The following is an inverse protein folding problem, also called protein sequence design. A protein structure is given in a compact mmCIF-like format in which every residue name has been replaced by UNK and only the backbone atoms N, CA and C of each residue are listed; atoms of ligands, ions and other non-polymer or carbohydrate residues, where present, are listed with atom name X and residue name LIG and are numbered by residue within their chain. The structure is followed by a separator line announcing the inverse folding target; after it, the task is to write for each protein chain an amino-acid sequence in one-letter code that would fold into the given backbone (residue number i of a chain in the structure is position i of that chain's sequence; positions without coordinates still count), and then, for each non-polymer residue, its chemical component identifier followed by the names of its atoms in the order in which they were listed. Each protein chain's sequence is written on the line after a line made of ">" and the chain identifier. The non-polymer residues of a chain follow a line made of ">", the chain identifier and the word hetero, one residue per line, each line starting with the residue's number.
data_IF_849587939231
#
_entry.id   IF_849587939231
#
_cell.length_a   1.000
_cell.length_b   1.000
_cell.length_c   1.000
_cell.angle_alpha   90.00
_cell.angle_beta   90.00
_cell.angle_gamma   90.00
#
_symmetry.space_group_name_H-M   'P 1'
#
loop_
_entity.id
_entity.type
_entity.pdbx_description
1 polymer ?
#
# COMPACT_ATOMS: atom_id res chain seq x y z
N UNK A 1 -6.19 10.46 4.20
CA UNK A 1 -6.44 8.63 4.11
C UNK A 1 -6.28 8.51 2.28
N UNK A 2 -5.66 7.23 2.39
CA UNK A 2 -5.52 7.49 1.16
C UNK A 2 -6.24 6.60 0.36
N UNK A 3 -7.80 7.01 -0.15
CA UNK A 3 -8.82 6.38 -0.93
C UNK A 3 -8.44 5.15 -1.75
N UNK A 4 -7.19 6.21 -2.89
CA UNK A 4 -7.16 5.46 -3.96
C UNK A 4 -6.56 3.97 -4.07
N UNK A 5 -5.84 4.24 -2.85
CA UNK A 5 -4.63 3.13 -2.02
C UNK A 5 -6.14 1.73 -1.88
N UNK A 6 -6.71 2.71 -1.02
CA UNK A 6 -7.46 1.09 -0.41
C UNK A 6 -8.60 0.53 -1.83
N UNK A 7 -8.62 1.58 -2.40
CA UNK A 7 -9.76 0.89 -3.85
C UNK A 7 -8.79 0.59 -4.91
N UNK A 8 -7.42 0.48 -4.96
CA UNK A 8 -6.50 -0.35 -5.90
C UNK A 8 -6.62 -1.63 -4.62
N UNK A 9 -6.66 -2.08 -4.18
CA UNK A 9 -6.49 -2.96 -3.13
C UNK A 9 -7.77 -3.90 -3.46
N UNK A 10 -8.80 -3.15 -2.72
CA UNK A 10 -10.02 -3.76 -3.46
C UNK A 10 -10.30 -4.07 -4.20
N UNK A 11 -10.24 -3.43 -5.42
CA UNK A 11 -10.30 -4.25 -6.85
C UNK A 11 -9.21 -5.22 -7.05
N UNK A 12 -8.09 -5.31 -6.74
CA UNK A 12 -7.22 -6.77 -6.31
C UNK A 12 -7.76 -7.97 -5.60
N UNK A 13 -8.79 -7.51 -4.66
CA UNK A 13 -9.71 -8.39 -3.62
C UNK A 13 -8.03 -8.39 -3.04
N UNK A 14 -7.34 -8.42 -2.14
CA UNK A 14 -6.57 -8.37 -1.71
C UNK A 14 -7.10 -7.61 -0.04
N UNK A 15 -6.63 -8.68 1.11
CA UNK A 15 -6.78 -7.93 2.22
C UNK A 15 -5.41 -7.39 3.08
N UNK A 16 -5.40 -6.61 3.87
CA UNK A 16 -4.40 -5.64 4.03
C UNK A 16 -3.03 -6.43 4.49
N UNK A 17 -3.72 -7.63 5.36
CA UNK A 17 -2.80 -8.73 5.24
C UNK A 17 -1.67 -9.09 4.47
N UNK A 18 -2.67 -9.63 3.03
CA UNK A 18 -1.51 -9.89 2.11
C UNK A 18 -0.76 -9.05 1.39
N UNK A 19 -1.69 -7.63 1.78
CA UNK A 19 -0.31 -6.98 0.93
C UNK A 19 0.63 -6.19 1.96
N UNK A 20 0.66 -6.75 3.08
CA UNK A 20 1.89 -6.01 4.25
C UNK A 20 2.92 -7.34 3.87
N UNK A 21 2.26 -8.34 3.59
CA UNK A 21 3.28 -9.57 4.03
C UNK A 21 4.00 -9.61 2.48
N UNK A 22 3.45 -9.04 1.01
CA UNK A 22 4.22 -8.76 0.20
C UNK A 22 4.96 -7.92 0.27
N UNK A 23 4.77 -7.19 0.95
CA UNK A 23 5.79 -6.29 0.96
C UNK A 23 6.85 -6.07 2.10
N UNK A 24 6.73 -6.89 3.28
CA UNK A 24 7.57 -7.50 4.15
C UNK A 24 7.22 -6.59 5.20
N UNK A 25 5.89 -6.11 5.26
CA UNK A 25 5.64 -4.65 5.97
C UNK A 25 4.43 -5.90 7.25
N UNK A 26 4.14 -5.05 8.33
CA UNK A 26 3.60 -5.28 9.58
C UNK A 26 2.20 -4.99 9.19
N UNK A 27 0.97 -5.74 9.12
CA UNK A 27 -0.29 -4.89 8.71
C UNK A 27 -0.62 -4.04 9.45
N UNK A 28 -0.62 -3.49 10.80
CA UNK A 28 -0.52 -2.36 11.00
C UNK A 28 0.13 -1.41 10.99
N UNK A 29 1.22 -1.49 9.86
CA UNK A 29 1.97 -0.22 9.28
C UNK A 29 1.41 0.02 7.83
N UNK A 30 0.95 -1.20 7.24
CA UNK A 30 0.34 -0.69 5.94
C UNK A 30 -0.86 -0.28 6.21
N UNK A 31 -1.71 -0.33 7.42
CA UNK A 31 -2.77 0.33 7.68
C UNK A 31 -2.74 1.77 7.76
N UNK A 32 -1.54 1.89 8.73
CA UNK A 32 -1.16 3.26 8.68
C UNK A 32 -0.82 4.17 7.07
N UNK A 33 -0.65 3.66 6.76
CA UNK A 33 0.00 4.21 5.26
C UNK A 33 -1.23 4.00 4.39
N UNK A 34 -2.28 3.45 4.54
CA UNK A 34 -3.72 3.65 4.23
C UNK A 34 -4.03 4.63 4.67
N UNK A 35 -4.52 4.43 6.12
CA UNK A 35 -5.04 5.55 6.37
C UNK A 35 -4.34 7.47 6.27
N UNK A 36 -2.93 7.39 6.05
CA UNK A 36 -2.28 8.70 5.76
C UNK A 36 -1.65 9.18 6.73
N UNK A 37 -1.76 8.43 8.01
CA UNK A 37 -0.93 8.67 9.17
C UNK A 37 0.63 8.40 9.08
N UNK A 38 0.92 7.73 8.30
CA UNK A 38 2.12 7.13 8.01
C UNK A 38 2.66 7.22 6.23
N UNK A 39 3.79 7.64 6.02
CA UNK A 39 4.13 7.78 4.27
C UNK A 39 4.84 6.34 4.31
N UNK A 40 5.14 6.05 3.31
CA UNK A 40 5.70 5.03 2.70
C UNK A 40 7.29 5.05 2.13
N UNK A 41 7.86 4.06 2.52
CA UNK A 41 9.68 4.54 2.38
C UNK A 41 9.23 4.08 0.62
N UNK A 42 10.55 4.71 -0.26
CA UNK A 42 10.33 4.08 -1.55
C UNK A 42 10.47 2.85 -1.83
N UNK A 43 11.33 1.93 -1.09
CA UNK A 43 11.35 0.79 -0.95
C UNK A 43 10.00 -0.14 -0.65
N UNK A 44 9.30 0.67 0.25
CA UNK A 44 8.27 0.35 0.63
C UNK A 44 6.89 0.41 -0.27
N UNK A 45 6.98 1.41 -0.53
CA UNK A 45 5.93 2.29 -2.07
C UNK A 45 6.36 1.32 -3.18
N UNK A 46 7.33 0.96 -3.78
CA UNK A 46 7.95 0.09 -4.78
C UNK A 46 7.13 -1.00 -4.43
N UNK A 47 6.84 -1.86 -3.36
CA UNK A 47 7.02 -3.02 -3.02
C UNK A 47 5.04 -3.37 -3.31
N UNK A 48 4.27 -2.44 -2.54
CA UNK A 48 2.70 -2.11 -2.47
C UNK A 48 2.71 -1.48 -3.77
N UNK A 49 3.26 -1.07 -4.49
CA UNK A 49 2.60 -0.42 -6.08
C UNK A 49 2.80 -2.00 -7.26
N UNK A 50 3.93 -2.84 -6.93
CA UNK A 50 4.33 -3.81 -7.39
C UNK A 50 2.94 -4.64 -7.61
N UNK A 51 2.55 -5.07 -6.34
CA UNK A 51 1.28 -5.56 -5.85
C UNK A 51 0.46 -5.49 -6.03
N UNK A 52 -0.17 -4.32 -6.19
CA UNK A 52 -1.54 -3.33 -6.65
C UNK A 52 -1.39 -3.21 -8.38
N UNK A 53 -0.12 -2.78 -8.87
CA UNK A 53 -0.03 -3.03 -10.27
C UNK A 53 -0.36 -1.29 -10.58
N UNK A 54 0.23 -0.66 -9.93
CA UNK A 54 0.18 0.85 -9.97
C UNK A 54 1.85 1.42 -10.07
N UNK A 55 1.93 2.52 -10.26
CA UNK A 55 3.02 3.06 -10.45
C UNK A 55 4.00 3.63 -8.55
N UNK A 56 4.78 3.31 -8.49
CA UNK A 56 5.36 3.72 -7.29
C UNK A 56 5.07 5.21 -7.01
N UNK A 57 5.05 5.86 -7.81
CA UNK A 57 5.36 7.30 -7.79
C UNK A 57 3.78 8.07 -7.50
N UNK A 58 2.76 7.45 -7.42
CA UNK A 58 1.84 7.37 -7.20
C UNK A 58 1.85 8.09 -5.38
N UNK A 59 2.27 7.36 -4.64
CA UNK A 59 2.29 7.55 -3.26
C UNK A 59 3.08 9.09 -2.84
N UNK A 60 3.58 9.78 -3.81
CA UNK A 60 4.42 11.19 -3.64
C UNK A 60 4.09 12.26 -4.57
N UNK A 61 2.67 11.98 -5.43
CA UNK A 61 2.38 12.95 -6.07
C UNK A 61 1.39 13.90 -5.34
#
# INVERSE_FOLDING_TARGET
>A
MREWLKEARKKEALTMKQIADTAKISECFYSQIENGTRNASVPVAKKIASALGFPWQKFFE
#
